data_IF_620998208222
#
_entry.id   IF_620998208222
#
_cell.length_a   1.000
_cell.length_b   1.000
_cell.length_c   1.000
_cell.angle_alpha   90.00
_cell.angle_beta   90.00
_cell.angle_gamma   90.00
#
_symmetry.space_group_name_H-M   'P 1'
#
loop_
_entity.id
_entity.type
_entity.pdbx_description
1 polymer ?
#
# COMPACT_ATOMS: atom_id res chain seq x y z
N UNK A 1 -9.84 -12.73 -17.17
CA UNK A 1 -9.68 -11.20 -17.00
C UNK A 1 -8.62 -11.71 -15.63
N UNK A 2 -7.71 -10.57 -15.18
CA UNK A 2 -6.12 -11.08 -14.57
C UNK A 2 -6.74 -10.93 -13.00
N UNK A 3 -6.83 -11.55 -12.26
CA UNK A 3 -6.91 -11.55 -10.74
C UNK A 3 -6.03 -10.61 -10.21
N UNK A 4 -5.98 -9.21 -9.88
CA UNK A 4 -5.11 -8.10 -9.55
C UNK A 4 -4.49 -8.92 -7.64
N UNK A 5 -5.50 -9.31 -6.91
CA UNK A 5 -5.17 -9.51 -6.07
C UNK A 5 -4.15 -10.91 -5.99
N UNK A 6 -4.34 -11.70 -6.93
CA UNK A 6 -3.06 -12.86 -7.50
C UNK A 6 -2.00 -11.90 -7.95
N UNK A 7 -1.73 -11.08 -8.59
CA UNK A 7 -0.78 -10.35 -9.21
C UNK A 7 -0.23 -9.28 -8.01
N UNK A 8 -0.41 -8.76 -7.30
CA UNK A 8 0.03 -7.88 -5.95
C UNK A 8 0.68 -9.04 -5.28
N UNK A 9 -0.11 -10.55 -4.90
CA UNK A 9 0.80 -11.57 -3.96
C UNK A 9 1.64 -12.34 -4.99
N UNK A 10 2.26 -12.49 -6.59
CA UNK A 10 2.96 -12.19 -7.02
C UNK A 10 4.23 -11.25 -6.65
N UNK A 11 3.87 -10.21 -6.89
CA UNK A 11 5.22 -9.10 -6.68
C UNK A 11 5.46 -9.05 -5.21
N UNK A 12 4.70 -9.56 -4.35
CA UNK A 12 5.00 -9.09 -2.72
C UNK A 12 6.30 -10.66 -2.40
N UNK A 13 5.42 -11.72 -3.39
CA UNK A 13 6.60 -13.20 -3.27
C UNK A 13 7.56 -12.89 -3.88
N UNK A 14 7.74 -11.72 -4.98
CA UNK A 14 8.98 -11.53 -5.81
C UNK A 14 9.70 -10.32 -5.03
N UNK A 15 9.02 -9.49 -4.23
CA UNK A 15 10.00 -8.79 -2.66
C UNK A 15 10.49 -9.12 -1.96
N UNK A 16 9.39 -10.36 -1.57
CA UNK A 16 9.87 -11.18 -0.26
C UNK A 16 11.26 -11.97 -0.35
N UNK A 17 11.34 -12.45 -1.55
CA UNK A 17 12.59 -14.33 -1.96
C UNK A 17 14.10 -12.97 -2.09
N UNK A 18 14.26 -11.73 -2.57
CA UNK A 18 14.89 -11.23 -2.87
C UNK A 18 15.46 -10.11 -1.16
N UNK A 19 17.12 -10.38 -1.28
CA UNK A 19 17.08 -9.42 0.20
C UNK A 19 17.52 -8.43 -0.87
N UNK A 20 17.00 -7.74 -1.41
CA UNK A 20 16.87 -6.24 -2.19
C UNK A 20 15.94 -5.36 -2.11
N UNK A 21 16.45 -4.05 -1.87
CA UNK A 21 15.97 -2.79 -2.10
C UNK A 21 15.50 -3.59 -3.53
N UNK A 22 13.77 -3.11 -3.83
CA UNK A 22 13.63 -3.18 -5.20
C UNK A 22 13.51 -1.83 -5.79
N UNK A 23 13.86 -1.79 -6.81
CA UNK A 23 14.63 -0.75 -7.76
C UNK A 23 13.11 0.26 -8.17
N UNK A 24 13.15 1.45 -8.31
CA UNK A 24 12.17 2.02 -9.47
C UNK A 24 11.04 1.96 -10.11
N UNK A 25 11.79 0.42 -11.12
CA UNK A 25 11.01 -0.07 -12.21
C UNK A 25 9.78 -1.20 -11.57
N UNK A 26 10.08 -1.82 -10.45
CA UNK A 26 9.14 -2.66 -9.68
C UNK A 26 8.11 -1.84 -9.22
N UNK A 27 8.31 -0.44 -8.72
CA UNK A 27 7.74 0.35 -8.18
C UNK A 27 6.61 0.61 -8.46
N UNK A 28 6.91 0.79 -10.32
CA UNK A 28 6.27 1.61 -11.85
C UNK A 28 5.31 0.43 -12.11
N UNK A 29 5.77 -0.99 -11.53
CA UNK A 29 4.88 -2.02 -11.73
C UNK A 29 3.56 -2.02 -10.57
N UNK A 30 3.68 -1.63 -9.76
CA UNK A 30 2.52 -1.78 -8.86
C UNK A 30 1.93 -0.19 -9.01
N UNK A 31 2.46 1.08 -9.14
CA UNK A 31 1.85 1.94 -9.49
C UNK A 31 1.09 1.93 -10.52
N UNK A 32 1.33 1.30 -11.68
CA UNK A 32 0.55 0.82 -12.98
C UNK A 32 -0.22 -0.20 -12.63
N UNK A 33 -0.47 -0.80 -11.68
CA UNK A 33 -1.16 -2.35 -11.32
C UNK A 33 -2.59 -1.07 -10.40
N UNK A 34 -2.30 -0.35 -9.57
CA UNK A 34 -2.57 0.27 -8.69
C UNK A 34 -3.70 1.61 -9.72
N UNK A 35 -3.01 2.07 -10.55
CA UNK A 35 -3.15 3.57 -11.08
C UNK A 35 -3.26 2.49 -12.68
N UNK A 36 -3.73 1.96 -12.87
CA UNK A 36 -4.20 1.17 -13.94
C UNK A 36 -5.50 1.69 -14.04
N UNK A 37 -5.83 2.83 -14.58
CA UNK A 37 -7.16 3.90 -14.96
C UNK A 37 -8.14 2.66 -14.91
N UNK A 38 -8.84 2.44 -13.79
CA UNK A 38 -10.21 1.68 -13.55
C UNK A 38 -10.40 0.59 -14.94
N UNK A 39 -9.09 -0.04 -14.50
CA UNK A 39 -9.86 -1.74 -15.72
C UNK A 39 -10.89 -2.12 -15.07
N UNK A 40 -11.94 -2.66 -15.74
CA UNK A 40 -12.91 -3.66 -15.52
C UNK A 40 -13.32 -4.58 -14.69
N UNK A 41 -13.33 -4.60 -13.69
CA UNK A 41 -13.15 -5.75 -12.79
C UNK A 41 -12.95 -5.73 -11.35
N UNK A 42 -12.25 -4.91 -10.97
CA UNK A 42 -11.64 -4.35 -9.01
C UNK A 42 -12.53 -2.50 -8.32
N UNK A 43 -12.22 -2.26 -7.86
CA UNK A 43 -12.16 -1.32 -7.05
C UNK A 43 -10.98 -1.31 -5.60
N UNK A 44 -10.27 -0.13 -6.03
CA UNK A 44 -9.25 0.27 -4.97
C UNK A 44 -9.37 1.08 -3.71
N UNK A 45 -9.60 0.99 -2.74
CA UNK A 45 -9.64 2.19 -1.43
C UNK A 45 -8.00 2.52 -0.97
N UNK A 46 -8.43 3.44 -1.17
CA UNK A 46 -7.07 4.28 0.01
C UNK A 46 -7.59 3.92 1.74
N UNK A 47 -6.95 2.56 2.30
CA UNK A 47 -7.75 2.70 3.97
C UNK A 47 -7.17 3.72 4.71
N UNK A 48 -5.77 3.90 4.73
CA UNK A 48 -4.81 4.29 5.66
C UNK A 48 -3.90 4.95 4.91
N UNK A 49 -3.44 6.01 5.05
CA UNK A 49 -2.08 6.57 4.22
C UNK A 49 -1.31 7.37 5.52
N UNK A 50 -0.02 6.97 5.89
CA UNK A 50 1.16 7.80 6.75
C UNK A 50 2.29 7.65 6.08
N UNK A 51 3.14 9.02 6.64
CA UNK A 51 4.60 9.01 6.46
C UNK A 51 4.90 8.58 7.88
N UNK A 52 5.93 7.60 7.16
CA UNK A 52 7.19 7.17 7.73
C UNK A 52 8.48 7.78 8.19
N UNK A 53 9.22 7.03 8.70
CA UNK A 53 10.65 7.68 9.42
C UNK A 53 11.05 6.92 7.93
N UNK A 54 12.31 8.08 7.12
CA UNK A 54 12.66 7.39 6.10
C UNK A 54 14.87 7.87 6.60
N UNK A 55 15.77 7.67 5.69
CA UNK A 55 16.78 8.15 5.83
C UNK A 55 17.09 9.80 5.83
N UNK A 56 18.60 10.24 6.01
CA UNK A 56 19.03 11.32 5.85
C UNK A 56 18.23 11.93 4.60
N UNK A 57 17.90 11.48 3.34
CA UNK A 57 17.58 11.96 2.22
C UNK A 57 16.38 11.59 1.81
N UNK A 58 15.66 10.82 2.92
CA UNK A 58 14.50 9.77 2.32
C UNK A 58 13.68 9.93 3.24
N UNK A 59 12.31 10.16 2.86
CA UNK A 59 11.43 9.95 3.53
C UNK A 59 10.40 8.72 3.36
N UNK A 60 9.34 7.67 4.17
CA UNK A 60 8.81 6.99 3.68
C UNK A 60 7.46 7.01 3.56
N UNK A 61 6.96 6.74 2.60
CA UNK A 61 5.14 6.56 2.50
C UNK A 61 4.90 5.42 2.79
N UNK A 62 3.50 5.39 3.36
CA UNK A 62 3.62 3.70 4.39
C UNK A 62 1.71 4.19 3.54
N UNK A 63 1.51 2.97 2.35
CA UNK A 63 -0.22 3.46 2.06
C UNK A 63 -0.49 1.90 2.14
N UNK A 64 -2.25 1.47 2.64
CA UNK A 64 -2.65 0.41 2.56
C UNK A 64 -4.35 0.50 1.99
N UNK A 65 -3.88 -0.23 0.74
CA UNK A 65 -4.86 -0.17 0.04
C UNK A 65 -6.07 -1.55 0.49
N UNK A 66 -7.20 -1.28 0.43
CA UNK A 66 -7.99 -2.22 0.14
C UNK A 66 -9.03 -2.54 -1.25
N UNK A 67 -8.78 -4.10 -2.04
CA UNK A 67 -8.63 -4.55 -3.29
C UNK A 67 -10.33 -5.10 -2.92
N UNK A 68 -11.16 -4.86 -4.01
CA UNK A 68 -12.54 -5.75 -3.91
C UNK A 68 -12.57 -6.07 -5.31
N UNK A 69 -12.49 -7.46 -5.78
CA UNK A 69 -12.49 -8.26 -6.65
C UNK A 69 -14.20 -8.13 -7.09
N UNK A 70 -14.52 -8.31 -8.22
CA UNK A 70 -16.09 -8.27 -8.72
C UNK A 70 -16.33 -9.81 -8.69
N UNK A 71 -15.71 -11.11 -7.91
CA UNK A 71 -16.35 -12.27 -7.64
C UNK A 71 -16.74 -11.39 -5.59
N UNK A 72 -16.30 -10.42 -5.53
CA UNK A 72 -16.49 -10.47 -3.94
C UNK A 72 -15.43 -10.49 -3.36
N UNK A 73 -14.06 -11.12 -3.95
CA UNK A 73 -12.72 -11.04 -2.94
C UNK A 73 -12.18 -9.95 -2.30
N UNK A 74 -12.34 -9.99 -0.80
CA UNK A 74 -11.13 -8.78 -0.44
C UNK A 74 -10.10 -8.87 -0.22
N UNK A 75 -8.94 -8.42 -0.34
CA UNK A 75 -7.87 -8.20 0.19
C UNK A 75 -6.96 -6.88 0.65
N UNK A 76 -5.86 -7.14 0.89
CA UNK A 76 -5.97 -5.75 1.85
C UNK A 76 -4.26 -5.39 1.54
N UNK A 77 -3.56 -5.25 1.00
CA UNK A 77 -2.22 -4.95 0.97
C UNK A 77 -1.42 -3.08 1.33
N UNK A 78 -0.42 -3.30 2.09
CA UNK A 78 0.42 -2.55 2.89
C UNK A 78 1.59 -2.22 1.47
N UNK A 79 1.52 -0.84 1.50
CA UNK A 79 2.90 -0.38 0.75
C UNK A 79 3.40 0.47 1.49
N UNK A 80 4.61 0.13 1.38
CA UNK A 80 6.05 1.29 2.12
C UNK A 80 7.13 1.21 1.44
N UNK A 81 7.33 2.73 0.50
CA UNK A 81 8.10 3.20 -0.43
C UNK A 81 8.81 4.36 0.28
N UNK A 82 10.19 3.98 -0.18
CA UNK A 82 10.87 5.50 0.17
C UNK A 82 10.73 6.25 -0.60
N UNK A 83 10.45 7.46 -0.06
CA UNK A 83 10.14 8.47 -1.19
C UNK A 83 11.66 9.48 -0.92
N UNK A 84 12.06 10.99 -2.18
CA UNK A 84 13.18 11.74 -1.64
C UNK A 84 12.26 12.20 -0.76
N UNK A 85 13.41 13.18 -0.01
CA UNK A 85 12.54 14.18 1.08
C UNK A 85 12.63 15.45 0.66
N UNK A 86 13.07 15.61 -1.03
CA UNK A 86 13.09 16.80 -1.31
C UNK A 86 12.71 16.73 -2.74
N UNK A 87 12.28 17.19 -3.18
CA UNK A 87 11.68 17.42 -5.23
C UNK A 87 13.01 17.41 -5.84
N UNK A 88 14.50 17.75 -5.51
CA UNK A 88 15.47 17.99 -6.19
C UNK A 88 16.21 16.51 -6.21
N UNK A 89 15.65 15.09 -6.06
CA UNK A 89 16.29 13.86 -6.10
C UNK A 89 15.73 12.61 -7.08
N UNK A 90 14.94 13.23 -8.35
CA UNK A 90 14.65 12.71 -9.34
C UNK A 90 15.52 11.83 -10.29
N UNK A 91 15.21 10.31 -10.26
CA UNK A 91 15.89 9.43 -10.77
C UNK A 91 16.75 8.88 -9.61
N UNK A 92 16.44 8.94 -8.24
CA UNK A 92 17.03 8.08 -7.00
C UNK A 92 16.37 6.68 -7.09
N UNK A 93 17.70 5.54 -6.59
CA UNK A 93 17.22 4.30 -6.36
C UNK A 93 16.59 4.09 -4.90
N UNK A 94 15.02 4.30 -4.94
CA UNK A 94 14.37 4.34 -3.99
C UNK A 94 13.74 2.92 -3.21
N UNK A 95 13.89 1.89 -2.63
CA UNK A 95 13.13 1.16 -2.11
C UNK A 95 11.48 1.00 -1.76
N UNK A 96 10.99 -0.07 -2.27
CA UNK A 96 10.07 -0.37 -1.42
C UNK A 96 9.79 -1.92 -0.80
N UNK A 97 8.56 -2.09 -0.20
CA UNK A 97 8.21 -3.44 0.30
C UNK A 97 6.81 -3.31 0.37
N UNK A 98 6.22 -4.20 0.03
CA UNK A 98 4.84 -4.67 -0.13
C UNK A 98 4.45 -5.72 1.11
N UNK A 99 3.56 -5.69 1.18
CA UNK A 99 2.69 -6.58 2.36
C UNK A 99 1.55 -6.94 2.10
N UNK A 100 0.73 -8.38 1.56
CA UNK A 100 -0.94 -8.69 2.16
C UNK A 100 -0.74 -8.59 4.06
N UNK A 101 -1.63 -8.05 4.54
CA UNK A 101 -1.87 -7.45 5.26
C UNK A 101 -3.62 -7.86 5.89
N UNK A 102 -4.06 -8.92 6.57
CA UNK A 102 -5.36 -8.72 7.31
C UNK A 102 -5.79 -7.68 8.43
N UNK A 103 -6.61 -6.36 8.23
CA UNK A 103 -6.81 -6.23 8.82
C UNK A 103 -7.69 -5.96 10.25
N UNK A 104 -7.76 -5.80 11.24
CA UNK A 104 -8.11 -6.14 12.67
C UNK A 104 -9.18 -5.72 12.94
N UNK A 105 -10.73 -6.45 13.64
CA UNK A 105 -11.48 -5.51 14.10
C UNK A 105 -11.02 -5.07 15.54
N UNK A 106 -11.35 -3.52 15.67
CA UNK A 106 -10.91 -3.06 16.85
C UNK A 106 -12.49 -2.45 16.96
N UNK A 107 -12.38 -2.76 18.28
CA UNK A 107 -14.23 -2.37 19.21
C UNK A 107 -13.88 -1.14 20.17
N UNK A 108 -14.54 -0.24 19.71
CA UNK A 108 -14.24 1.16 20.07
C UNK A 108 -15.10 1.54 21.71
N UNK A 109 -15.15 1.51 22.22
CA UNK A 109 -15.76 2.23 23.54
C UNK A 109 -16.29 3.39 24.10
N UNK A 110 -17.13 4.34 23.38
CA UNK A 110 -17.46 5.35 23.48
C UNK A 110 -18.33 5.55 25.03
N UNK A 111 -17.91 6.29 26.26
CA UNK A 111 -18.50 6.89 27.46
C UNK A 111 -18.89 8.40 26.86
N UNK A 112 -20.32 8.11 26.43
CA UNK A 112 -20.87 9.56 26.79
C UNK A 112 -21.33 10.20 28.38
N UNK A 113 -20.91 11.11 29.02
CA UNK A 113 -20.87 11.80 30.07
C UNK A 113 -22.27 12.31 30.19
N UNK A 114 -23.48 11.57 31.11
CA UNK A 114 -24.29 12.09 31.13
C UNK A 114 -25.09 13.39 31.53
N UNK A 115 -25.65 13.80 31.30
CA UNK A 115 -26.19 15.58 31.46
C UNK A 115 -26.94 15.48 33.18
N UNK A 116 -25.92 15.79 33.56
CA UNK A 116 -26.52 15.92 35.38
C UNK A 116 -28.06 16.82 34.97
N UNK A 117 -29.13 15.73 35.50
CA UNK A 117 -30.65 16.50 35.45
C UNK A 117 -30.36 18.11 36.76
#
# INVERSE_FOLDING_TARGET
>A
MENVIDKLRELEAKASSYYRMVGDDDWREIDDILDAYKPEGYEIDEVESRQGEGGRWTTREITTYKITQTDGKVAHFKIDRECPATEMQEGGDFAFEIWEVVPREVTVTKYIPGRAA
#
